data_IF_000316437765
#
_entry.id   IF_000316437765
#
_cell.length_a   1.000
_cell.length_b   1.000
_cell.length_c   1.000
_cell.angle_alpha   90.00
_cell.angle_beta   90.00
_cell.angle_gamma   90.00
#
_symmetry.space_group_name_H-M   'P 1'
#
loop_
_entity.id
_entity.type
_entity.pdbx_description
1 polymer ?
#
# COMPACT_ATOMS: atom_id res chain seq x y z
N UNK A 1 55.34 6.54 21.36
CA UNK A 1 54.69 7.52 19.90
C UNK A 1 54.47 6.32 19.02
N UNK A 2 55.11 5.38 18.16
CA UNK A 2 54.90 4.75 17.56
C UNK A 2 53.97 3.24 17.71
N UNK A 3 54.36 3.06 19.17
CA UNK A 3 53.65 2.25 19.80
C UNK A 3 52.02 2.70 20.35
N UNK A 4 52.35 3.74 20.63
CA UNK A 4 50.96 4.67 21.41
C UNK A 4 49.69 4.64 20.06
N UNK A 5 50.17 5.01 18.81
CA UNK A 5 49.50 5.33 17.14
C UNK A 5 48.72 4.02 17.10
N UNK A 6 49.79 2.82 16.87
CA UNK A 6 49.57 1.28 17.10
C UNK A 6 48.62 0.91 17.63
N UNK A 7 48.09 1.22 19.02
CA UNK A 7 47.50 1.07 19.95
C UNK A 7 45.86 1.36 20.05
N UNK A 8 46.07 2.86 19.35
CA UNK A 8 44.89 3.96 18.89
C UNK A 8 44.27 3.21 17.73
N UNK A 9 45.23 3.30 16.87
CA UNK A 9 44.28 2.84 15.51
C UNK A 9 43.74 1.39 15.70
N UNK A 10 44.44 0.23 16.17
CA UNK A 10 44.17 -0.71 16.60
C UNK A 10 42.93 -0.72 17.74
N UNK A 11 42.54 -0.01 18.59
CA UNK A 11 41.58 0.54 19.14
C UNK A 11 40.45 1.13 18.82
N UNK A 12 40.72 1.41 17.45
CA UNK A 12 39.51 2.28 16.33
C UNK A 12 39.25 1.31 15.50
N UNK A 13 39.85 0.38 14.98
CA UNK A 13 39.71 -1.06 14.25
C UNK A 13 38.69 -1.80 15.09
N UNK A 14 38.87 -2.49 16.05
CA UNK A 14 37.87 -2.88 16.95
C UNK A 14 36.63 -2.42 17.60
N UNK A 15 36.85 -1.57 17.74
CA UNK A 15 35.82 -0.36 17.69
C UNK A 15 34.73 -0.34 16.74
N UNK A 16 35.31 -0.12 15.61
CA UNK A 16 34.66 0.32 14.19
C UNK A 16 34.10 -1.47 13.75
N UNK A 17 34.40 -2.46 14.27
CA UNK A 17 34.31 -3.84 13.69
C UNK A 17 32.71 -4.37 14.88
N UNK A 18 33.18 -4.39 16.11
CA UNK A 18 32.20 -3.94 16.56
C UNK A 18 30.75 -3.41 16.84
N UNK A 19 31.57 -2.13 16.34
CA UNK A 19 29.98 -1.24 16.11
C UNK A 19 29.15 -1.87 14.45
N UNK A 20 29.78 -2.27 13.54
CA UNK A 20 29.29 -3.38 12.31
C UNK A 20 28.94 -4.14 12.60
N UNK A 21 29.48 -5.27 13.44
CA UNK A 21 28.84 -5.79 13.69
C UNK A 21 27.27 -6.14 14.44
N UNK A 22 27.48 -4.68 15.43
CA UNK A 22 25.80 -5.29 16.75
C UNK A 22 24.98 -4.29 15.31
N UNK A 23 25.58 -3.45 14.29
CA UNK A 23 24.68 -2.65 13.62
C UNK A 23 23.94 -4.34 12.89
N UNK A 24 24.98 -5.06 12.34
CA UNK A 24 24.69 -5.88 11.68
C UNK A 24 23.57 -7.21 12.61
N UNK A 25 23.06 -7.49 13.62
CA UNK A 25 22.96 -8.05 14.79
C UNK A 25 21.42 -7.63 14.71
N UNK A 26 21.49 -6.34 14.74
CA UNK A 26 20.44 -5.28 14.94
C UNK A 26 19.46 -4.98 14.18
N UNK A 27 20.08 -5.19 12.54
CA UNK A 27 19.18 -5.49 11.34
C UNK A 27 18.55 -6.01 10.87
N UNK A 28 18.86 -7.42 11.57
CA UNK A 28 18.43 -8.90 11.56
C UNK A 28 16.79 -8.90 11.83
N UNK A 29 16.14 -8.01 13.04
CA UNK A 29 15.08 -8.28 13.19
C UNK A 29 14.46 -7.04 12.20
N UNK A 30 14.84 -5.71 11.91
CA UNK A 30 14.43 -4.88 11.37
C UNK A 30 14.18 -5.60 9.81
N UNK A 31 14.92 -6.31 9.36
CA UNK A 31 14.97 -6.96 7.85
C UNK A 31 13.72 -7.63 7.93
N UNK A 32 13.77 -8.50 9.12
CA UNK A 32 12.27 -9.46 9.31
C UNK A 32 10.81 -8.95 9.16
N UNK A 33 11.24 -8.01 10.01
CA UNK A 33 9.74 -7.00 10.22
C UNK A 33 9.54 -6.63 8.79
N UNK A 34 9.87 -6.07 7.66
CA UNK A 34 10.06 -5.45 6.66
C UNK A 34 9.67 -6.55 5.52
N UNK A 35 10.30 -7.97 5.57
CA UNK A 35 10.04 -8.76 4.74
C UNK A 35 8.86 -9.54 5.44
N UNK A 36 7.96 -9.28 6.23
CA UNK A 36 6.95 -9.76 6.76
C UNK A 36 5.97 -8.86 6.39
N UNK A 37 6.26 -7.27 6.12
CA UNK A 37 5.19 -6.18 5.20
C UNK A 37 5.19 -6.50 4.16
N UNK A 38 5.97 -6.53 3.71
CA UNK A 38 6.46 -7.09 2.13
C UNK A 38 6.05 -8.13 1.32
N UNK A 39 5.87 -9.30 2.36
CA UNK A 39 5.12 -10.49 1.77
C UNK A 39 3.72 -10.08 2.08
N UNK A 40 3.07 -9.12 3.15
CA UNK A 40 1.95 -9.03 3.33
C UNK A 40 1.04 -8.44 2.08
N UNK A 41 2.31 -7.19 1.42
CA UNK A 41 2.10 -6.32 0.32
C UNK A 41 1.78 -7.45 -1.00
N UNK A 42 3.15 -7.74 -0.90
CA UNK A 42 2.42 -8.89 -2.19
C UNK A 42 1.53 -10.01 -2.34
N UNK A 43 1.11 -10.59 -1.01
CA UNK A 43 -0.01 -11.49 -0.93
C UNK A 43 -1.27 -10.52 -1.55
N UNK A 44 -1.53 -9.52 -1.00
CA UNK A 44 -2.41 -8.61 -1.35
C UNK A 44 -2.37 -8.14 -2.50
N UNK A 45 -0.82 -7.69 -3.30
CA UNK A 45 -0.96 -7.59 -4.73
C UNK A 45 -1.29 -8.53 -5.43
N UNK A 46 -1.31 -9.93 -5.11
CA UNK A 46 -1.26 -11.05 -5.96
C UNK A 46 -2.80 -11.21 -6.30
N UNK A 47 -3.69 -11.11 -5.05
CA UNK A 47 -5.33 -10.90 -5.01
C UNK A 47 -6.03 -9.86 -5.31
N UNK A 48 -5.22 -8.96 -6.03
CA UNK A 48 -5.72 -7.47 -6.22
C UNK A 48 -5.68 -7.86 -8.28
N UNK A 49 -4.49 -8.46 -8.34
CA UNK A 49 -4.30 -9.08 -9.64
C UNK A 49 -5.16 -9.76 -10.19
N UNK A 50 -5.16 -11.10 -9.56
CA UNK A 50 -5.83 -12.47 -9.90
C UNK A 50 -7.54 -11.92 -9.44
N UNK A 51 -8.04 -11.14 -9.07
CA UNK A 51 -9.28 -10.47 -8.90
C UNK A 51 -9.54 -9.57 -10.22
N UNK A 52 -8.58 -8.56 -10.33
CA UNK A 52 -8.79 -7.88 -11.62
C UNK A 52 -8.92 -8.65 -12.58
N UNK A 53 -8.14 -9.76 -13.11
CA UNK A 53 -8.40 -10.68 -14.22
C UNK A 53 -9.49 -11.17 -14.60
N UNK A 54 -10.12 -11.94 -12.90
CA UNK A 54 -11.77 -12.74 -12.72
C UNK A 54 -12.78 -11.76 -13.34
N UNK A 55 -12.83 -10.67 -12.68
CA UNK A 55 -13.91 -9.82 -12.81
C UNK A 55 -13.49 -8.79 -13.76
N UNK A 56 -12.75 -8.97 -14.71
CA UNK A 56 -12.65 -8.13 -15.97
C UNK A 56 -13.25 -8.56 -17.29
N UNK A 57 -13.18 -9.87 -17.28
CA UNK A 57 -14.47 -10.60 -18.45
C UNK A 57 -15.60 -10.25 -17.78
N UNK A 58 -16.44 -10.56 -16.98
CA UNK A 58 -17.26 -10.28 -16.50
C UNK A 58 -17.88 -8.98 -16.27
N UNK A 59 -17.37 -8.09 -15.76
CA UNK A 59 -18.08 -6.70 -15.95
C UNK A 59 -18.11 -5.67 -17.18
N UNK A 60 -17.06 -6.34 -17.93
CA UNK A 60 -16.74 -6.36 -19.96
C UNK A 60 -18.34 -7.13 -20.80
N UNK A 61 -18.81 -8.05 -19.84
CA UNK A 61 -20.04 -8.78 -20.00
C UNK A 61 -21.18 -7.79 -20.08
N UNK A 62 -20.96 -7.66 -18.69
CA UNK A 62 -22.48 -6.44 -18.16
C UNK A 62 -22.68 -5.20 -18.78
N UNK A 63 -21.16 -4.48 -19.74
CA UNK A 63 -21.22 -3.44 -20.21
C UNK A 63 -21.62 -3.25 -21.00
N UNK A 64 -21.47 -4.36 -22.01
CA UNK A 64 -22.02 -4.76 -23.06
C UNK A 64 -23.80 -5.42 -23.40
N UNK A 65 -24.22 -5.72 -22.37
CA UNK A 65 -25.55 -6.05 -21.93
C UNK A 65 -26.66 -4.79 -20.51
N UNK A 66 -25.30 -3.62 -21.15
CA UNK A 66 -26.24 -2.26 -20.47
C UNK A 66 -27.32 -2.07 -20.58
N UNK A 67 -28.34 -1.62 -19.76
CA UNK A 67 -29.60 -1.21 -21.08
C UNK A 67 -29.91 0.44 -20.88
N UNK A 68 -28.89 0.98 -19.88
CA UNK A 68 -29.08 2.52 -19.55
C UNK A 68 -26.92 3.12 -19.76
N UNK A 69 -27.33 3.89 -20.29
CA UNK A 69 -25.87 5.06 -20.96
C UNK A 69 -25.14 4.89 -19.14
N UNK A 70 -26.34 5.52 -18.19
CA UNK A 70 -25.83 5.68 -17.02
C UNK A 70 -24.86 4.82 -16.13
N UNK A 71 -25.83 3.22 -16.77
CA UNK A 71 -24.98 2.25 -15.87
C UNK A 71 -23.84 1.78 -16.92
N UNK A 72 -23.52 1.78 -18.26
CA UNK A 72 -22.20 1.97 -18.75
C UNK A 72 -21.68 2.82 -18.33
N UNK A 73 -21.54 3.90 -17.85
CA UNK A 73 -20.32 5.02 -17.01
C UNK A 73 -19.93 4.15 -16.26
N UNK A 74 -21.13 4.01 -15.36
CA UNK A 74 -20.75 3.11 -13.79
C UNK A 74 -19.87 1.92 -14.53
N UNK A 75 -20.10 0.78 -15.01
CA UNK A 75 -19.23 0.20 -15.69
C UNK A 75 -17.59 0.32 -16.17
N UNK A 76 -17.79 1.58 -17.03
CA UNK A 76 -16.65 1.94 -17.12
C UNK A 76 -15.29 2.25 -16.43
N UNK A 77 -16.08 3.03 -15.70
CA UNK A 77 -15.08 3.31 -14.10
C UNK A 77 -14.92 2.38 -13.65
N UNK A 78 -15.66 0.86 -13.17
CA UNK A 78 -14.86 0.09 -12.81
C UNK A 78 -13.86 -0.48 -13.34
N UNK A 79 -14.07 -0.46 -14.77
CA UNK A 79 -12.72 -1.27 -15.52
C UNK A 79 -11.64 -0.24 -15.44
N UNK A 80 -11.88 0.97 -15.42
CA UNK A 80 -10.54 2.00 -15.12
C UNK A 80 -10.43 1.49 -13.71
N UNK A 81 -10.66 1.59 -12.78
CA UNK A 81 -10.30 1.49 -11.39
C UNK A 81 -9.79 -0.14 -11.26
N UNK A 82 -10.16 -1.45 -12.07
CA UNK A 82 -10.01 -2.37 -11.62
C UNK A 82 -8.72 -2.73 -12.71
N UNK A 83 -8.07 -1.49 -13.73
CA UNK A 83 -6.66 -1.18 -14.42
C UNK A 83 -5.42 -0.61 -13.60
N UNK A 84 -6.27 0.45 -13.11
CA UNK A 84 -6.05 1.53 -12.52
C UNK A 84 -5.30 1.24 -10.81
N UNK A 85 -5.54 0.41 -10.38
CA UNK A 85 -5.50 0.03 -9.21
C UNK A 85 -3.98 -1.22 -8.49
N UNK A 86 -4.04 -1.85 -9.64
CA UNK A 86 -2.64 -2.88 -10.06
C UNK A 86 -1.63 -1.83 -10.15
N UNK A 87 -1.91 -1.32 -11.58
CA UNK A 87 -1.09 -0.43 -11.84
C UNK A 87 -0.23 0.49 -11.18
N UNK A 88 -1.32 1.04 -10.08
CA UNK A 88 -0.13 2.40 -8.72
C UNK A 88 0.39 1.50 -8.23
N UNK A 89 -0.15 0.21 -7.77
CA UNK A 89 0.60 -0.51 -6.58
C UNK A 89 1.93 -1.16 -7.01
N UNK A 90 1.86 -1.59 -8.43
CA UNK A 90 3.21 -2.21 -9.11
C UNK A 90 4.26 -1.01 -8.64
N UNK A 91 3.82 0.40 -9.62
CA UNK A 91 4.60 0.67 -9.75
C UNK A 91 5.49 1.80 -8.34
N UNK A 92 4.50 1.67 -7.59
CA UNK A 92 4.84 1.97 -5.86
C UNK A 92 6.62 1.21 -5.79
N UNK A 93 5.92 -0.18 -5.85
CA UNK A 93 7.05 -1.57 -5.85
C UNK A 93 8.04 -1.51 -6.71
N UNK A 94 8.84 -0.51 -7.79
CA UNK A 94 9.70 -0.55 -8.37
C UNK A 94 11.06 0.06 -7.94
N UNK A 95 10.89 0.86 -7.02
CA UNK A 95 12.56 1.15 -6.54
C UNK A 95 12.79 -0.21 -5.59
N UNK A 96 13.69 -0.63 -6.08
CA UNK A 96 14.44 -2.07 -6.13
C UNK A 96 15.61 -1.04 -5.34
N UNK A 97 16.01 -1.41 -3.75
CA UNK A 97 17.21 -1.00 -3.26
C UNK A 97 18.13 -2.20 -3.64
N UNK A 98 19.20 -1.99 -4.62
CA UNK A 98 20.59 -2.27 -4.91
C UNK A 98 20.82 -2.25 -3.55
N UNK A 99 21.13 -3.39 -2.83
CA UNK A 99 22.08 -3.72 -1.82
C UNK A 99 23.65 -3.02 -2.31
N UNK A 100 23.52 -1.88 -1.38
CA UNK A 100 24.64 -1.01 -1.21
C UNK A 100 26.13 -1.24 -0.24
N UNK A 101 27.18 -1.27 -0.50
CA UNK A 101 28.03 -1.36 0.76
C UNK A 101 28.01 -0.44 1.96
N UNK A 102 27.14 0.51 1.72
CA UNK A 102 26.70 1.39 3.09
C UNK A 102 25.42 1.62 3.28
N UNK A 103 25.67 0.85 5.31
CA UNK A 103 24.30 0.37 5.54
C UNK A 103 23.95 1.89 5.76
N UNK A 104 23.85 2.96 6.01
CA UNK A 104 23.42 4.43 6.04
C UNK A 104 22.11 4.62 4.87
N UNK A 105 22.90 4.21 3.68
CA UNK A 105 22.29 4.61 2.68
C UNK A 105 21.15 3.25 2.57
N UNK A 106 21.72 1.82 2.93
CA UNK A 106 20.38 1.06 2.64
C UNK A 106 19.41 1.70 3.45
N UNK A 107 19.59 2.07 5.15
CA UNK A 107 18.42 2.74 5.65
C UNK A 107 17.55 4.05 5.24
N UNK A 108 18.21 4.28 4.72
CA UNK A 108 17.71 6.05 3.99
C UNK A 108 16.65 5.39 3.26
N UNK A 109 17.31 4.96 1.92
CA UNK A 109 16.20 4.16 1.22
C UNK A 109 15.00 3.02 1.84
N UNK A 110 15.46 2.69 2.37
CA UNK A 110 14.18 1.81 2.73
C UNK A 110 13.17 2.67 3.49
N UNK A 111 13.35 4.13 4.61
CA UNK A 111 12.64 4.93 4.94
C UNK A 111 12.27 5.89 3.93
N UNK A 112 12.47 5.93 2.76
CA UNK A 112 11.75 6.38 1.79
C UNK A 112 11.04 5.70 1.49
N UNK A 113 11.16 4.36 1.05
CA UNK A 113 10.08 3.29 0.82
C UNK A 113 9.17 3.09 1.06
N UNK A 114 9.28 3.20 2.86
CA UNK A 114 8.46 2.69 3.18
C UNK A 114 7.34 3.72 3.90
N UNK A 115 8.13 5.30 3.98
CA UNK A 115 7.33 6.08 3.26
C UNK A 115 6.53 6.51 2.32
N UNK A 116 6.79 6.34 1.09
CA UNK A 116 5.91 6.13 -0.01
C UNK A 116 4.55 5.20 0.27
N UNK A 117 4.85 4.25 0.56
CA UNK A 117 3.99 2.86 0.66
C UNK A 117 3.26 3.52 2.07
N UNK A 118 3.78 4.34 3.01
CA UNK A 118 2.07 4.69 3.75
C UNK A 118 1.48 5.90 3.20
N UNK A 119 2.00 6.64 2.50
CA UNK A 119 1.35 8.10 1.48
C UNK A 119 0.52 6.91 0.97
N UNK A 120 0.70 6.45 -0.01
CA UNK A 120 -0.06 5.58 -0.76
C UNK A 120 -1.50 4.81 0.17
N UNK A 121 -0.99 4.06 0.98
CA UNK A 121 -1.94 3.59 1.93
C UNK A 121 -2.86 4.82 2.60
N UNK A 122 -2.59 5.67 2.68
CA UNK A 122 -3.27 6.68 3.53
C UNK A 122 -4.09 7.29 2.69
N UNK A 123 -3.58 7.42 1.06
CA UNK A 123 -4.13 8.39 0.07
C UNK A 123 -4.94 7.01 -0.72
N UNK A 124 -5.28 5.73 -0.74
CA UNK A 124 -5.87 4.54 -0.94
C UNK A 124 -7.47 4.72 -1.22
N UNK A 125 -7.60 5.11 -0.01
CA UNK A 125 -9.30 5.39 0.19
C UNK A 125 -9.99 6.97 -1.01
N UNK A 126 -9.12 7.60 -1.02
CA UNK A 126 -9.01 8.68 -2.06
C UNK A 126 -9.28 8.25 -3.61
N UNK A 127 -8.31 7.32 -4.16
CA UNK A 127 -7.89 7.09 -4.95
C UNK A 127 -8.35 5.54 -5.68
N UNK A 128 -9.22 4.82 -4.73
CA UNK A 128 -9.41 3.53 -5.07
C UNK A 128 -11.25 3.60 -4.51
N UNK A 129 -11.22 3.56 -3.05
CA UNK A 129 -12.23 3.73 -2.75
C UNK A 129 -13.75 4.46 -3.32
N UNK A 130 -13.16 5.36 -3.24
CA UNK A 130 -14.29 6.77 -3.97
C UNK A 130 -15.08 6.41 -5.42
N UNK A 131 -13.83 6.03 -6.30
CA UNK A 131 -14.14 5.57 -8.31
C UNK A 131 -15.07 4.57 -7.98
N UNK A 132 -14.51 3.55 -6.92
CA UNK A 132 -15.26 1.80 -6.92
C UNK A 132 -16.92 2.65 -6.39
N UNK A 133 -17.20 2.76 -5.31
CA UNK A 133 -18.20 3.43 -5.02
C UNK A 133 -18.96 4.39 -6.07
N UNK A 134 -18.45 4.96 -6.41
CA UNK A 134 -18.93 6.24 -7.50
C UNK A 134 -19.63 5.05 -8.76
N UNK A 135 -18.85 4.17 -9.44
CA UNK A 135 -19.29 3.30 -10.67
C UNK A 135 -20.61 2.34 -9.83
N UNK A 136 -20.34 2.31 -8.66
CA UNK A 136 -21.41 1.47 -7.91
C UNK A 136 -22.65 2.25 -7.90
N UNK A 137 -22.97 3.38 -7.36
CA UNK A 137 -23.94 4.38 -7.40
C UNK A 137 -24.51 4.48 -8.71
N UNK A 138 -23.41 4.57 -9.89
CA UNK A 138 -23.95 4.54 -11.22
C UNK A 138 -24.54 3.62 -12.07
N UNK A 139 -24.00 1.89 -11.88
CA UNK A 139 -24.38 0.77 -12.35
C UNK A 139 -25.87 0.76 -11.73
N UNK A 140 -26.30 0.81 -10.10
CA UNK A 140 -27.38 0.86 -9.05
C UNK A 140 -28.31 2.00 -9.79
N UNK A 141 -28.09 3.18 -10.27
CA UNK A 141 -29.14 3.79 -10.63
C UNK A 141 -29.18 3.89 -11.66
N UNK A 142 -28.59 3.50 -12.63
CA UNK A 142 -28.75 2.93 -14.19
C UNK A 142 -29.54 1.92 -14.25
N UNK A 143 -28.99 0.70 -13.52
CA UNK A 143 -30.76 -0.50 -13.37
C UNK A 143 -31.76 -0.30 -12.84
N UNK A 144 -31.89 1.07 -12.34
CA UNK A 144 -33.46 1.12 -11.59
C UNK A 144 -33.84 2.18 -12.36
N UNK A 145 -33.38 2.88 -13.44
CA UNK A 145 -33.93 4.26 -14.15
C UNK A 145 -34.93 3.50 -14.91
N UNK A 146 -36.17 3.96 -15.03
CA UNK A 146 -37.36 3.78 -15.95
C UNK A 146 -36.92 4.62 -17.37
N UNK A 147 -37.76 4.25 -18.58
CA UNK A 147 -37.39 5.18 -19.53
C UNK A 147 -37.53 6.63 -19.82
N UNK A 148 -38.15 7.07 -18.60
CA UNK A 148 -38.42 8.33 -18.16
C UNK A 148 -37.48 8.77 -17.43
N UNK A 149 -36.07 7.95 -16.99
CA UNK A 149 -35.21 8.48 -16.47
C UNK A 149 -35.57 8.85 -14.85
N UNK A 150 -36.70 8.22 -14.03
CA UNK A 150 -37.48 8.50 -13.01
C UNK A 150 -36.86 6.72 -12.08
N UNK A 151 -36.40 7.30 -11.41
CA UNK A 151 -35.31 6.17 -10.39
C UNK A 151 -36.15 5.47 -9.06
N UNK A 152 -36.29 4.52 -9.70
CA UNK A 152 -37.19 3.61 -9.05
C UNK A 152 -36.71 2.40 -7.81
N UNK A 153 -36.52 3.13 -6.43
CA UNK A 153 -35.65 2.94 -5.27
C UNK A 153 -36.96 2.18 -4.41
N UNK A 154 -36.07 0.43 -4.97
CA UNK A 154 -36.59 -0.39 -3.97
C UNK A 154 -36.45 -0.61 -2.96
N UNK A 155 -37.10 -1.63 -1.64
CA UNK A 155 -36.38 -1.82 -0.48
C UNK A 155 -35.09 -2.50 -0.85
N UNK A 156 -35.09 -3.37 -1.35
CA UNK A 156 -34.00 -4.05 -1.91
C UNK A 156 -32.57 -2.93 -2.41
N UNK A 157 -33.04 -2.22 -2.99
CA UNK A 157 -31.79 -1.08 -2.81
C UNK A 157 -31.87 -0.31 -2.07
N UNK A 158 -32.36 -0.04 -1.07
CA UNK A 158 -31.98 0.68 -0.11
C UNK A 158 -31.10 -0.58 0.95
N UNK A 159 -31.59 -1.21 1.17
CA UNK A 159 -30.81 -2.36 2.13
C UNK A 159 -29.05 -2.53 0.94
N UNK A 160 -28.93 -2.71 -0.54
CA UNK A 160 -28.12 -2.77 -0.60
C UNK A 160 -27.28 -1.68 -0.59
N UNK A 161 -27.84 -0.56 -0.77
CA UNK A 161 -27.04 1.02 -0.64
C UNK A 161 -26.21 0.99 0.76
N UNK A 162 -27.20 0.50 2.18
CA UNK A 162 -26.53 0.13 3.34
C UNK A 162 -25.37 -0.65 3.96
N UNK A 163 -25.31 -1.66 2.81
CA UNK A 163 -24.28 -2.30 3.14
C UNK A 163 -23.06 -2.28 2.54
N UNK A 164 -23.17 -1.52 1.29
CA UNK A 164 -22.24 -1.12 0.51
C UNK A 164 -21.82 0.05 1.34
N UNK A 165 -22.44 0.80 2.03
CA UNK A 165 -21.39 2.22 2.47
C UNK A 165 -21.15 1.61 4.00
N UNK A 166 -21.62 0.29 4.60
CA UNK A 166 -21.14 -0.41 5.72
C UNK A 166 -19.71 -1.06 5.39
N UNK A 167 -19.62 -1.61 4.10
CA UNK A 167 -18.60 -2.34 3.82
C UNK A 167 -17.64 -1.39 4.01
N UNK A 168 -17.89 0.19 2.80
CA UNK A 168 -16.73 0.92 2.54
C UNK A 168 -16.19 1.71 3.93
N UNK A 169 -17.16 1.97 4.70
CA UNK A 169 -16.56 2.16 6.37
C UNK A 169 -15.70 0.89 7.14
N UNK A 170 -16.17 -0.11 6.82
CA UNK A 170 -15.09 -1.62 7.02
C UNK A 170 -13.72 -1.48 6.59
N UNK A 171 -13.41 -1.32 4.93
CA UNK A 171 -12.22 -1.23 4.27
C UNK A 171 -11.65 0.25 4.88
N UNK A 172 -12.28 1.51 4.95
CA UNK A 172 -11.98 2.50 5.92
C UNK A 172 -10.87 2.20 7.05
N UNK A 173 -11.72 1.84 8.31
CA UNK A 173 -11.47 1.86 9.18
C UNK A 173 -9.94 0.47 9.25
N UNK A 174 -10.10 -0.67 8.48
CA UNK A 174 -9.10 -1.76 8.11
C UNK A 174 -7.47 -0.96 7.60
N UNK A 175 -7.60 -0.05 6.39
CA UNK A 175 -6.60 0.63 6.10
C UNK A 175 -6.20 1.54 7.11
N UNK A 176 -7.08 2.16 7.85
CA UNK A 176 -6.56 3.38 8.55
C UNK A 176 -5.50 2.07 9.89
N UNK A 177 -6.31 1.60 10.15
CA UNK A 177 -6.15 0.51 11.19
C UNK A 177 -4.69 -0.32 11.27
N UNK A 178 -4.28 -0.77 9.86
CA UNK A 178 -2.85 -0.97 9.35
C UNK A 178 -2.34 0.07 9.23
N UNK A 179 -2.33 1.18 8.23
CA UNK A 179 -1.67 2.43 8.38
C UNK A 179 -0.63 2.70 9.70
N UNK A 180 -1.53 2.52 10.62
CA UNK A 180 -1.27 3.23 12.37
C UNK A 180 -0.79 2.45 13.18
N UNK A 181 -1.40 0.96 12.85
CA UNK A 181 -0.72 -0.45 13.83
C UNK A 181 0.96 -1.03 13.30
N UNK A 182 0.84 -1.06 11.90
CA UNK A 182 2.34 -1.41 11.23
C UNK A 182 3.19 -0.49 10.68
N UNK A 183 2.40 0.46 9.93
CA UNK A 183 3.87 1.68 8.74
C UNK A 183 4.21 2.11 10.10
N UNK A 184 3.54 3.01 11.04
CA UNK A 184 3.64 3.88 12.04
C UNK A 184 5.52 3.09 12.59
N UNK A 185 4.26 2.49 13.62
CA UNK A 185 5.94 1.56 14.12
C UNK A 185 7.27 1.25 13.42
N UNK A 186 6.76 0.89 12.07
CA UNK A 186 8.22 0.79 11.21
C UNK A 186 8.72 1.80 11.29
N UNK A 187 8.55 2.84 10.88
CA UNK A 187 8.80 4.24 10.69
C UNK A 187 9.45 4.62 11.49
N UNK A 188 9.00 4.64 13.11
CA UNK A 188 9.41 4.90 14.04
C UNK A 188 10.74 4.23 15.04
N UNK A 189 10.53 3.04 13.61
CA UNK A 189 11.78 1.67 14.30
C UNK A 189 13.00 2.57 13.44
N UNK A 190 12.78 2.55 11.95
CA UNK A 190 13.68 3.29 11.23
C UNK A 190 14.41 4.71 11.56
N UNK A 191 13.52 5.08 12.03
CA UNK A 191 13.70 6.54 12.51
C UNK A 191 14.60 6.75 13.68
N UNK A 192 14.43 5.74 14.76
CA UNK A 192 15.20 5.29 15.45
C UNK A 192 16.92 4.93 15.87
N UNK A 193 16.92 4.29 14.17
CA UNK A 193 17.74 3.58 13.93
C UNK A 193 19.07 4.79 12.95
N UNK A 194 18.34 5.31 12.30
CA UNK A 194 18.86 6.80 12.14
C UNK A 194 19.53 7.50 13.34
N UNK A 195 18.97 7.73 14.05
CA UNK A 195 19.17 9.03 15.12
C UNK A 195 20.57 8.20 15.80
N UNK A 196 20.71 6.73 15.95
CA UNK A 196 21.16 6.01 16.43
C UNK A 196 22.58 6.23 15.92
N UNK A 197 22.63 6.25 14.63
CA UNK A 197 23.83 6.29 13.76
C UNK A 197 24.17 7.80 13.63
N UNK A 198 23.47 8.56 13.83
CA UNK A 198 24.24 9.82 13.99
C UNK A 198 24.44 10.87 14.91
N UNK A 199 24.15 10.05 16.10
CA UNK A 199 24.42 10.29 17.26
C UNK A 199 25.99 10.01 17.82
N UNK A 200 25.83 8.75 16.72
CA UNK A 200 27.34 8.46 17.63
C UNK A 200 28.59 8.73 16.51
N UNK A 201 28.41 9.81 15.55
CA UNK A 201 29.28 10.56 14.69
C UNK A 201 29.63 11.65 15.59
#
# INVERSE_FOLDING_TARGET
MMFDDLKQEWQNEVTQKNNDASLAFSSEPLAREVNKIDALVKKQNIIEISAAILFLPFIVYFLLNSENTVQSIGYSIWIYVCLFTPYKLVKARMIKVKKDNNMKNYLLMEKQRTLEQLDLLRTFVWWHIIPILLGLLLISAGATMDETGTLHISFSLKVYYLLCTLASIGIYIYNKKMAENKFKPLLDKINQRLDEIQGMS
#
